data_IF_331632610859
#
_entry.id   IF_331632610859
#
_cell.length_a   1.000
_cell.length_b   1.000
_cell.length_c   1.000
_cell.angle_alpha   90.00
_cell.angle_beta   90.00
_cell.angle_gamma   90.00
#
_symmetry.space_group_name_H-M   'P 1'
#
loop_
_entity.id
_entity.type
_entity.pdbx_description
1 polymer ?
#
# COMPACT_ATOMS: atom_id res chain seq x y z
N UNK A 1 14.59 -19.47 6.47
CA UNK A 1 14.77 -17.88 7.29
C UNK A 1 13.43 -17.24 8.10
N UNK A 2 13.90 -17.44 9.54
CA UNK A 2 12.77 -16.05 9.71
C UNK A 2 12.78 -15.14 9.99
N UNK A 3 11.55 -14.52 9.05
CA UNK A 3 10.88 -13.45 8.70
C UNK A 3 10.37 -12.84 10.02
N UNK A 4 10.73 -11.71 9.89
CA UNK A 4 9.57 -11.00 11.15
C UNK A 4 8.22 -11.07 10.95
N UNK A 5 7.25 -11.71 11.50
CA UNK A 5 5.68 -11.79 11.43
C UNK A 5 5.22 -10.26 11.46
N UNK A 6 5.88 -9.58 11.83
CA UNK A 6 5.05 -7.55 12.14
C UNK A 6 6.37 -7.11 11.79
N UNK A 7 5.97 -5.98 11.00
CA UNK A 7 7.73 -5.05 9.99
C UNK A 7 6.34 -3.96 10.22
N UNK A 8 7.33 -3.03 10.66
CA UNK A 8 7.06 -0.94 10.39
C UNK A 8 5.71 -0.68 11.10
N UNK A 9 5.14 -1.07 12.01
CA UNK A 9 4.29 -0.86 12.95
C UNK A 9 4.49 0.33 13.83
N UNK A 10 5.19 0.80 13.58
CA UNK A 10 5.97 2.07 14.84
C UNK A 10 6.48 3.37 13.34
N UNK A 11 6.07 2.76 12.53
CA UNK A 11 6.43 3.74 11.38
C UNK A 11 5.45 4.53 10.56
N UNK A 12 4.91 5.45 10.88
CA UNK A 12 3.28 6.25 10.35
C UNK A 12 3.99 6.72 9.39
N UNK A 13 2.97 6.49 8.22
CA UNK A 13 2.42 6.93 6.93
C UNK A 13 1.26 7.58 6.26
N UNK A 14 1.38 8.17 5.08
CA UNK A 14 0.36 8.44 4.59
C UNK A 14 0.43 8.37 2.74
N UNK A 15 -0.25 7.49 2.15
CA UNK A 15 -0.02 7.55 1.10
C UNK A 15 -0.53 8.96 -0.15
N UNK A 16 -0.11 10.22 0.12
CA UNK A 16 -0.70 11.24 -0.77
C UNK A 16 0.35 11.40 -1.84
N UNK A 17 1.50 11.11 -2.39
CA UNK A 17 1.98 11.68 -3.49
C UNK A 17 3.10 10.63 -3.35
N UNK A 18 3.96 10.63 -4.86
CA UNK A 18 4.94 10.20 -5.42
C UNK A 18 6.15 11.27 -4.94
N UNK A 19 7.08 10.83 -5.09
CA UNK A 19 8.92 11.16 -5.02
C UNK A 19 9.79 10.77 -6.04
N UNK A 20 9.98 11.82 -6.40
CA UNK A 20 11.08 11.75 -7.72
C UNK A 20 12.39 11.06 -7.18
N UNK A 21 12.77 11.53 -5.83
CA UNK A 21 14.05 10.64 -5.16
C UNK A 21 13.39 10.28 -4.00
N UNK A 22 14.40 8.83 -3.12
CA UNK A 22 14.79 8.40 -2.00
C UNK A 22 14.94 9.60 -1.16
N UNK A 23 15.44 10.58 -1.47
CA UNK A 23 16.40 11.12 -0.53
C UNK A 23 14.93 12.52 -0.16
N UNK A 24 14.06 12.64 -1.03
CA UNK A 24 13.17 13.56 -0.62
C UNK A 24 12.32 12.76 0.10
N UNK A 25 11.85 11.70 -0.02
CA UNK A 25 10.91 10.78 0.22
C UNK A 25 11.13 10.56 1.91
N UNK A 26 12.43 10.20 2.08
CA UNK A 26 13.48 9.78 3.24
C UNK A 26 13.20 11.49 4.38
N UNK A 27 13.17 12.36 3.80
CA UNK A 27 13.38 13.45 4.35
C UNK A 27 11.39 14.03 5.14
N UNK A 28 10.56 14.03 3.79
CA UNK A 28 9.27 13.93 4.26
C UNK A 28 8.65 12.92 4.98
N UNK A 29 9.59 11.89 5.35
CA UNK A 29 9.15 10.84 6.15
C UNK A 29 9.73 11.03 7.73
N UNK A 30 11.09 11.34 7.80
CA UNK A 30 11.62 12.23 8.84
C UNK A 30 10.36 13.05 9.75
N UNK A 31 10.06 14.05 8.61
CA UNK A 31 9.29 14.72 9.11
C UNK A 31 7.47 14.58 9.49
N UNK A 32 6.99 13.67 9.10
CA UNK A 32 6.17 13.06 9.40
C UNK A 32 5.73 12.61 10.60
N UNK A 33 6.84 11.80 11.14
CA UNK A 33 7.60 11.22 12.56
C UNK A 33 8.14 12.28 13.25
N UNK A 34 8.19 13.03 12.98
CA UNK A 34 9.06 13.92 13.84
C UNK A 34 7.91 14.32 15.08
N UNK A 35 7.22 13.22 16.06
CA UNK A 35 6.70 13.34 17.06
C UNK A 35 7.37 13.13 18.41
N UNK A 36 7.28 13.90 19.26
CA UNK A 36 7.77 14.28 20.75
C UNK A 36 8.09 12.67 21.17
N UNK A 37 7.02 11.68 21.18
CA UNK A 37 6.76 10.46 21.92
C UNK A 37 7.02 9.00 20.94
N UNK A 38 7.39 9.40 19.77
CA UNK A 38 8.08 8.13 18.95
C UNK A 38 9.05 8.59 17.87
N UNK A 39 10.02 7.78 18.16
CA UNK A 39 11.37 8.02 17.45
C UNK A 39 11.43 7.06 16.51
N UNK A 40 11.49 7.36 15.18
CA UNK A 40 11.45 6.46 13.65
C UNK A 40 13.16 6.13 14.07
N UNK A 41 12.87 4.31 13.70
CA UNK A 41 13.59 3.77 13.40
C UNK A 41 15.08 4.76 12.36
N UNK A 42 16.65 4.58 12.53
CA UNK A 42 17.52 4.94 11.54
C UNK A 42 17.24 4.47 10.05
N UNK A 43 17.24 5.05 9.31
CA UNK A 43 16.92 5.12 8.07
C UNK A 43 17.52 3.83 7.29
N UNK A 44 18.94 3.88 7.79
CA UNK A 44 20.15 3.06 7.14
C UNK A 44 19.85 1.95 7.90
N UNK A 45 19.25 1.32 8.93
CA UNK A 45 19.03 0.38 9.46
C UNK A 45 18.20 -0.81 8.62
N UNK A 46 18.92 -2.09 8.60
CA UNK A 46 18.35 -3.04 7.81
C UNK A 46 17.01 -3.38 8.32
N UNK A 47 15.97 -3.36 7.66
CA UNK A 47 14.56 -4.07 8.27
C UNK A 47 13.94 -5.51 7.97
N UNK A 48 14.01 -5.23 6.51
CA UNK A 48 14.17 -7.05 5.89
C UNK A 48 15.28 -7.73 5.22
N UNK A 49 15.84 -8.45 5.58
CA UNK A 49 17.19 -8.94 5.36
C UNK A 49 16.84 -10.14 3.83
N UNK A 50 15.75 -9.21 3.13
CA UNK A 50 15.48 -10.45 1.64
C UNK A 50 15.83 -9.06 0.37
N UNK A 51 16.36 -10.03 -0.70
CA UNK A 51 16.82 -8.56 -1.90
C UNK A 51 15.00 -8.62 -2.89
N UNK A 52 14.26 -9.11 -2.41
CA UNK A 52 12.74 -9.05 -3.12
C UNK A 52 11.74 -9.54 -2.33
N UNK A 53 10.64 -8.74 -2.44
CA UNK A 53 9.53 -9.40 -1.45
C UNK A 53 7.92 -8.83 -1.99
N UNK A 54 6.94 -9.18 -2.05
CA UNK A 54 5.54 -9.10 -2.46
C UNK A 54 5.07 -8.61 -1.96
N UNK A 55 4.14 -7.52 -1.73
CA UNK A 55 3.37 -6.25 -1.35
C UNK A 55 2.33 -6.57 -1.86
N UNK A 56 1.54 -7.20 -0.99
CA UNK A 56 -0.32 -7.56 -1.20
C UNK A 56 -0.89 -6.11 -0.08
N UNK A 57 -2.07 -5.72 -0.83
CA UNK A 57 -2.59 -4.24 0.09
C UNK A 57 -4.29 -4.76 -0.34
N UNK A 58 -5.38 -3.77 0.35
CA UNK A 58 -6.70 -4.21 -0.01
C UNK A 58 -6.97 -2.65 -1.01
N UNK A 59 -7.61 -2.84 -2.16
CA UNK A 59 -7.98 -1.76 -2.85
C UNK A 59 -9.46 -1.78 -3.02
N UNK A 60 -10.08 -0.62 -3.20
CA UNK A 60 -11.60 -0.45 -3.43
C UNK A 60 -12.04 -0.13 -4.47
N UNK A 61 -12.56 -0.40 -5.27
CA UNK A 61 -13.63 0.26 -6.56
C UNK A 61 -14.65 0.76 -5.83
N UNK A 62 -14.84 1.88 -6.03
CA UNK A 62 -16.26 2.21 -6.15
C UNK A 62 -16.84 1.95 -7.82
N UNK A 63 -17.61 0.98 -8.20
CA UNK A 63 -18.11 1.23 -9.56
C UNK A 63 -19.44 1.57 -9.62
N UNK A 64 -19.17 2.69 -10.16
CA UNK A 64 -20.95 3.62 -10.61
C UNK A 64 -21.50 2.49 -11.98
N UNK A 65 -21.72 1.42 -11.48
CA UNK A 65 -22.69 1.00 -12.67
C UNK A 65 -23.53 2.21 -13.22
N UNK A 66 -22.51 2.93 -14.24
CA UNK A 66 -23.62 3.62 -15.23
C UNK A 66 -24.36 2.74 -15.80
N UNK A 67 -25.59 2.50 -14.70
CA UNK A 67 -27.47 2.33 -15.71
C UNK A 67 -27.05 3.19 -17.12
N UNK A 68 -26.81 2.92 -18.42
CA UNK A 68 -26.87 3.70 -19.42
C UNK A 68 -28.48 2.76 -19.55
N UNK A 69 -29.40 3.43 -19.13
CA UNK A 69 -30.87 3.66 -19.28
C UNK A 69 -31.16 4.79 -19.24
N UNK A 70 -30.97 5.74 -20.33
CA UNK A 70 -31.60 7.23 -20.14
C UNK A 70 -33.42 7.36 -20.26
N UNK A 71 -33.82 6.42 -19.24
CA UNK A 71 -35.04 6.42 -19.18
C UNK A 71 -35.59 6.47 -17.77
N UNK A 72 -34.69 6.80 -16.91
CA UNK A 72 -35.07 6.69 -15.41
C UNK A 72 -36.34 7.33 -15.29
N UNK A 73 -37.52 6.86 -14.88
CA UNK A 73 -38.42 7.64 -14.32
C UNK A 73 -38.40 7.93 -12.87
N UNK A 74 -38.31 9.35 -13.10
CA UNK A 74 -37.93 9.81 -11.72
C UNK A 74 -39.20 9.57 -10.62
N UNK A 75 -40.27 9.06 -10.65
CA UNK A 75 -41.31 9.16 -9.96
C UNK A 75 -41.55 7.77 -9.51
N UNK A 76 -40.97 7.07 -10.20
CA UNK A 76 -41.13 5.75 -9.58
C UNK A 76 -39.88 5.09 -8.68
N UNK A 77 -38.96 5.70 -8.30
CA UNK A 77 -37.41 5.98 -7.63
C UNK A 77 -38.44 5.88 -5.85
N UNK A 78 -39.61 5.56 -5.69
CA UNK A 78 -39.64 5.87 -4.16
C UNK A 78 -38.84 5.12 -3.10
N UNK A 79 -38.39 3.57 -3.75
CA UNK A 79 -38.06 3.03 -2.88
C UNK A 79 -36.32 1.77 -2.84
N UNK A 80 -35.88 2.43 -4.32
CA UNK A 80 -34.32 1.85 -4.23
C UNK A 80 -33.24 2.69 -3.93
N UNK A 81 -33.02 2.53 -2.78
CA UNK A 81 -31.39 2.91 -2.22
C UNK A 81 -30.18 2.57 -3.46
N UNK A 82 -29.44 3.66 -4.17
CA UNK A 82 -28.50 3.54 -4.81
C UNK A 82 -27.29 2.36 -3.83
N UNK A 83 -27.55 1.16 -4.18
CA UNK A 83 -26.52 0.29 -3.62
C UNK A 83 -25.29 0.47 -3.89
N UNK A 84 -24.39 1.14 -3.72
CA UNK A 84 -22.72 1.32 -4.39
C UNK A 84 -22.74 -0.32 -3.80
N UNK A 85 -22.09 -0.76 -5.54
CA UNK A 85 -21.64 -2.00 -4.82
C UNK A 85 -20.22 -2.10 -4.31
N UNK A 86 -19.66 -1.98 -3.67
CA UNK A 86 -18.07 -1.83 -2.88
C UNK A 86 -17.30 -3.10 -3.39
N UNK A 87 -16.47 -2.82 -4.33
CA UNK A 87 -15.63 -4.03 -4.79
C UNK A 87 -14.23 -4.03 -3.93
N UNK A 88 -14.15 -4.81 -3.02
CA UNK A 88 -12.41 -5.19 -2.43
C UNK A 88 -12.01 -6.29 -3.03
N UNK A 89 -10.97 -5.66 -3.60
CA UNK A 89 -10.01 -6.91 -4.32
C UNK A 89 -8.53 -6.12 -3.76
N UNK A 90 -7.32 -7.39 -3.06
CA UNK A 90 -6.36 -7.59 -2.85
C UNK A 90 -5.62 -7.32 -3.78
N UNK A 91 -4.82 -6.02 -3.94
CA UNK A 91 -3.59 -5.80 -5.16
C UNK A 91 -2.62 -6.16 -4.36
N UNK A 92 -1.28 -6.20 -5.60
CA UNK A 92 0.02 -6.14 -5.05
C UNK A 92 0.79 -6.31 -6.00
N UNK A 93 1.87 -5.65 -5.50
CA UNK A 93 3.35 -5.51 -6.64
C UNK A 93 4.56 -6.10 -5.60
N UNK A 94 5.92 -5.59 -6.51
CA UNK A 94 6.60 -6.71 -6.21
C UNK A 94 8.04 -5.14 -6.73
N UNK A 95 8.86 -5.51 -5.09
CA UNK A 95 9.92 -4.61 -4.42
C UNK A 95 10.97 -5.23 -4.74
N UNK A 96 12.11 -4.91 -5.23
CA UNK A 96 13.44 -5.74 -5.55
C UNK A 96 14.87 -4.92 -4.43
N UNK A 97 15.56 -5.41 -4.05
CA UNK A 97 16.81 -4.18 -3.51
C UNK A 97 18.36 -4.83 -4.45
N UNK A 98 19.42 -3.94 -4.92
CA UNK A 98 20.47 -4.19 -5.06
C UNK A 98 21.17 -4.15 -3.62
N UNK A 99 20.73 -3.81 -2.86
CA UNK A 99 21.61 -3.96 -1.63
C UNK A 99 21.63 -5.95 -1.30
N UNK A 100 22.67 -6.50 -1.12
CA UNK A 100 22.79 -7.33 -0.67
C UNK A 100 22.65 -8.44 1.01
N UNK A 101 22.54 -7.08 1.85
CA UNK A 101 21.87 -7.26 3.14
C UNK A 101 20.46 -7.02 3.52
N UNK A 102 19.99 -6.93 2.21
CA UNK A 102 18.45 -6.56 1.83
C UNK A 102 18.06 -5.17 2.42
N UNK A 103 16.49 -5.00 2.41
CA UNK A 103 16.69 -3.66 2.33
C UNK A 103 16.32 -2.91 3.66
N UNK A 104 17.20 -1.27 3.44
CA UNK A 104 17.00 -0.17 4.54
C UNK A 104 15.42 0.29 4.93
N UNK A 105 15.41 1.00 6.18
CA UNK A 105 14.02 1.28 5.99
C UNK A 105 13.35 2.69 4.95
N UNK A 106 14.64 3.29 4.72
CA UNK A 106 14.28 4.23 4.09
C UNK A 106 14.15 3.87 2.79
N UNK A 107 14.82 2.94 1.67
CA UNK A 107 14.42 2.09 0.59
C UNK A 107 13.18 1.29 0.77
N UNK A 108 12.83 0.65 2.06
CA UNK A 108 11.79 -0.06 1.89
C UNK A 108 10.52 0.98 2.08
N UNK A 109 10.55 1.60 2.71
CA UNK A 109 9.16 2.78 2.58
C UNK A 109 9.30 3.45 1.80
N UNK A 110 10.22 3.82 0.76
CA UNK A 110 10.36 4.30 -0.12
C UNK A 110 9.96 3.74 -1.89
N UNK A 111 10.24 2.84 -1.65
CA UNK A 111 9.71 1.75 -2.40
C UNK A 111 7.96 1.16 -2.19
N UNK A 112 7.54 0.90 -1.44
CA UNK A 112 5.94 1.30 -1.07
C UNK A 112 5.81 1.98 -1.52
N UNK A 113 5.84 3.35 -0.81
CA UNK A 113 5.36 4.46 -1.64
C UNK A 113 5.17 4.30 -3.16
N UNK A 114 6.35 4.30 -3.44
CA UNK A 114 6.16 4.21 -5.22
C UNK A 114 5.45 3.05 -5.99
N UNK A 115 5.28 2.24 -4.88
CA UNK A 115 4.44 0.69 -5.83
C UNK A 115 3.29 1.71 -5.23
N UNK A 116 2.24 1.90 -3.98
CA UNK A 116 1.30 2.01 -3.65
C UNK A 116 0.85 3.37 -4.14
N UNK A 117 1.53 4.25 -4.88
CA UNK A 117 1.49 5.57 -5.47
C UNK A 117 1.77 5.72 -7.16
N UNK A 118 2.07 4.69 -7.56
CA UNK A 118 2.07 4.30 -9.04
C UNK A 118 1.23 3.36 -9.57
N UNK A 119 0.20 4.07 -10.80
CA UNK A 119 -0.53 2.89 -11.67
C UNK A 119 0.48 2.13 -12.43
N UNK A 120 0.77 0.72 -11.91
CA UNK A 120 1.69 0.03 -12.41
C UNK A 120 1.13 -0.59 -13.79
N UNK A 121 1.39 -0.74 -15.21
CA UNK A 121 1.15 -1.56 -16.10
C UNK A 121 -0.41 -0.92 -16.50
N UNK A 122 -0.76 0.10 -16.26
CA UNK A 122 -2.10 0.64 -17.27
C UNK A 122 -3.57 0.06 -15.83
N UNK A 123 -3.05 0.04 -14.73
CA UNK A 123 -3.85 -0.11 -13.73
C UNK A 123 -4.00 1.03 -12.82
N UNK A 124 -5.18 1.58 -12.75
CA UNK A 124 -5.39 2.81 -12.39
C UNK A 124 -5.34 2.72 -10.45
N UNK A 125 -4.39 2.00 -9.77
CA UNK A 125 -4.93 1.59 -8.51
C UNK A 125 -3.70 2.91 -7.70
N UNK A 126 -3.92 3.58 -7.34
CA UNK A 126 -3.37 5.06 -6.80
C UNK A 126 -3.92 5.03 -5.29
N UNK A 127 -3.33 5.07 -4.16
CA UNK A 127 -3.53 4.56 -2.97
C UNK A 127 -3.90 6.26 -2.51
N UNK A 128 -3.30 7.41 -3.41
CA UNK A 128 -3.30 8.69 -2.82
C UNK A 128 -5.21 9.36 -2.91
N UNK A 129 -5.67 8.43 -3.23
CA UNK A 129 -7.51 9.28 -3.53
C UNK A 129 -8.41 8.37 -2.92
N UNK A 130 -7.61 7.30 -2.01
CA UNK A 130 -8.29 6.37 -1.42
C UNK A 130 -8.83 6.60 0.41
N UNK A 131 -9.78 6.15 0.87
CA UNK A 131 -9.95 6.64 2.01
C UNK A 131 -8.75 5.75 3.11
N UNK A 132 -8.73 3.86 2.30
CA UNK A 132 -7.76 3.37 3.32
C UNK A 132 -6.24 4.02 2.71
N UNK A 133 -5.60 5.26 3.20
CA UNK A 133 -4.43 5.63 2.61
C UNK A 133 -3.55 5.39 3.64
N UNK A 134 -3.58 5.49 5.10
CA UNK A 134 -2.64 5.31 6.36
C UNK A 134 -2.10 4.09 6.81
N UNK A 135 -0.81 4.12 6.58
CA UNK A 135 -0.05 3.04 6.96
C UNK A 135 0.01 2.48 7.98
N UNK A 136 0.13 1.38 8.53
CA UNK A 136 0.01 0.59 9.79
C UNK A 136 1.27 -0.05 10.20
N UNK A 137 1.57 -0.76 8.90
CA UNK A 137 2.64 -1.90 8.80
C UNK A 137 2.78 -2.52 8.14
N UNK A 138 3.23 -3.86 8.17
CA UNK A 138 3.17 -5.26 7.46
C UNK A 138 3.18 -6.17 8.17
N UNK A 139 2.37 -7.48 7.65
CA UNK A 139 2.31 -8.56 8.81
C UNK A 139 2.69 -9.45 7.09
N UNK A 140 3.79 -10.56 7.82
CA UNK A 140 4.27 -11.56 7.03
C UNK A 140 2.93 -12.66 6.57
N UNK A 141 2.65 -13.46 5.13
CA UNK A 141 1.96 -13.65 4.77
C UNK A 141 2.75 -15.40 5.12
N UNK A 142 1.97 -16.75 5.37
CA UNK A 142 2.80 -17.59 5.70
C UNK A 142 2.32 -18.59 4.32
N UNK A 143 1.18 -17.76 3.56
CA UNK A 143 1.23 -18.87 2.72
C UNK A 143 2.18 -18.37 1.24
N UNK A 144 2.18 -19.18 0.42
CA UNK A 144 3.27 -18.85 -1.29
C UNK A 144 2.45 -17.90 -2.19
N UNK A 145 2.57 -17.09 -2.69
CA UNK A 145 2.33 -16.20 -3.65
C UNK A 145 2.42 -17.21 -4.77
N UNK A 146 1.12 -17.91 -5.68
CA UNK A 146 1.35 -18.97 -6.96
C UNK A 146 2.02 -18.17 -8.16
N UNK A 147 1.95 -16.26 -7.84
CA UNK A 147 3.11 -15.85 -9.04
C UNK A 147 4.31 -15.78 -8.87
N UNK A 148 4.16 -15.77 -7.55
CA UNK A 148 6.00 -15.43 -6.61
C UNK A 148 6.41 -16.60 -5.88
N UNK A 149 6.46 -17.80 -6.62
CA UNK A 149 7.05 -18.90 -6.06
C UNK A 149 8.11 -18.54 -4.92
N UNK A 150 8.72 -18.60 -3.60
CA UNK A 150 9.83 -18.94 -2.93
C UNK A 150 10.11 -17.03 -2.61
N UNK A 151 9.05 -16.68 -3.09
CA UNK A 151 9.56 -14.71 -2.65
C UNK A 151 8.36 -14.54 -1.35
N UNK A 152 8.98 -13.60 -0.06
CA UNK A 152 8.44 -13.69 0.92
C UNK A 152 7.11 -12.62 0.04
N UNK A 153 5.61 -13.01 0.59
CA UNK A 153 4.66 -12.09 0.94
C UNK A 153 4.66 -11.18 2.13
N UNK A 154 4.47 -10.02 2.01
CA UNK A 154 3.65 -9.38 3.68
C UNK A 154 2.16 -8.36 2.69
N UNK A 155 1.14 -9.00 3.54
CA UNK A 155 0.41 -7.51 3.82
C UNK A 155 0.76 -6.46 4.33
N UNK A 156 -0.07 -5.40 3.63
CA UNK A 156 0.32 -4.16 3.71
C UNK A 156 -0.85 -3.68 4.79
N UNK A 157 -1.42 -3.61 5.85
CA UNK A 157 -2.21 -2.44 6.84
C UNK A 157 -2.46 -1.29 6.52
N UNK A 158 -3.47 -1.09 6.03
CA UNK A 158 -4.16 0.09 6.06
C UNK A 158 -5.09 0.77 6.88
N UNK A 159 -4.95 2.20 7.37
CA UNK A 159 -6.40 2.55 7.84
C UNK A 159 -6.95 3.39 7.17
N UNK A 160 -7.70 4.06 7.67
CA UNK A 160 -8.97 4.92 7.63
C UNK A 160 -8.96 6.27 8.17
#
# INVERSE_FOLDING_TARGET
MDLPKELLQNVYWAFYQKFETQEEFEAALIKYNDIPSKRLPPLDRIMLPVQKVVIQYPWVSLDEEEDEDDDIDWDSLADDDPRWEIDEEDKQFVIDTINPAGFTLGELMYKINQGACTPMNGSSYDLSDQDHHFFEGLEFLTDDDPDFPGVPVYYMILGS
#
